data_IF_780820232728
#
_entry.id   IF_780820232728
#
_cell.length_a   1.000
_cell.length_b   1.000
_cell.length_c   1.000
_cell.angle_alpha   90.00
_cell.angle_beta   90.00
_cell.angle_gamma   90.00
#
_symmetry.space_group_name_H-M   'P 1'
#
loop_
_entity.id
_entity.type
_entity.pdbx_description
1 polymer ?
#
# COMPACT_ATOMS: atom_id res chain seq x y z
N UNK A 1 -25.32 -17.86 -1.99
CA UNK A 1 -26.29 -16.83 -2.01
C UNK A 1 -27.07 -16.51 -3.49
N UNK A 2 -25.86 -15.55 -4.40
CA UNK A 2 -26.21 -15.11 -5.73
C UNK A 2 -26.83 -16.10 -6.53
N UNK A 3 -26.46 -17.50 -6.77
CA UNK A 3 -26.70 -18.80 -7.67
C UNK A 3 -28.34 -18.72 -6.75
N UNK A 4 -28.28 -19.11 -5.78
CA UNK A 4 -29.63 -19.96 -5.28
C UNK A 4 -30.85 -18.47 -5.44
N UNK A 5 -30.77 -17.42 -5.60
CA UNK A 5 -31.24 -16.16 -5.78
C UNK A 5 -31.67 -16.07 -7.30
N UNK A 6 -31.11 -17.12 -7.97
CA UNK A 6 -30.94 -16.45 -9.59
C UNK A 6 -31.60 -17.54 -9.67
N UNK A 7 -31.51 -18.52 -8.95
CA UNK A 7 -32.31 -19.72 -9.62
C UNK A 7 -33.47 -19.68 -9.07
N UNK A 8 -33.85 -19.21 -7.87
CA UNK A 8 -35.75 -19.09 -7.67
C UNK A 8 -36.01 -17.73 -8.49
N UNK A 9 -35.80 -16.70 -8.40
CA UNK A 9 -36.22 -15.70 -9.49
C UNK A 9 -36.63 -16.01 -10.65
N UNK A 10 -36.12 -17.24 -11.55
CA UNK A 10 -36.70 -17.95 -12.91
C UNK A 10 -36.29 -16.56 -13.54
N UNK A 11 -36.78 -17.32 -15.13
CA UNK A 11 -36.72 -16.56 -15.98
C UNK A 11 -37.40 -14.95 -15.71
N UNK A 12 -36.22 -13.75 -16.36
CA UNK A 12 -34.81 -14.34 -17.50
C UNK A 12 -33.85 -14.38 -16.60
N UNK A 13 -33.33 -14.95 -15.48
CA UNK A 13 -32.51 -14.60 -15.06
C UNK A 13 -31.30 -16.23 -15.04
N UNK A 14 -30.54 -16.27 -15.15
CA UNK A 14 -29.84 -17.88 -15.53
C UNK A 14 -28.89 -17.51 -14.21
N UNK A 15 -28.37 -19.18 -13.72
CA UNK A 15 -27.61 -19.45 -13.04
C UNK A 15 -26.17 -19.56 -13.62
N UNK A 16 -25.26 -18.88 -12.83
CA UNK A 16 -23.59 -19.33 -13.46
C UNK A 16 -23.56 -20.50 -13.62
N UNK A 17 -22.75 -20.38 -14.70
CA UNK A 17 -22.40 -22.14 -15.28
C UNK A 17 -21.01 -22.11 -14.19
N UNK A 18 -19.86 -20.78 -14.33
CA UNK A 18 -18.97 -21.28 -13.81
C UNK A 18 -18.67 -20.02 -12.49
N UNK A 19 -18.13 -19.86 -11.43
CA UNK A 19 -17.51 -18.52 -10.65
C UNK A 19 -16.30 -18.55 -10.51
N UNK A 20 -15.24 -17.51 -10.83
CA UNK A 20 -14.14 -17.65 -11.28
C UNK A 20 -13.38 -16.33 -9.69
N UNK A 21 -12.59 -16.91 -8.91
CA UNK A 21 -12.41 -15.70 -7.92
C UNK A 21 -10.96 -15.47 -8.36
N UNK A 22 -10.81 -14.04 -8.26
CA UNK A 22 -9.45 -13.94 -7.85
C UNK A 22 -9.09 -13.88 -6.62
N UNK A 23 -7.73 -13.21 -6.10
CA UNK A 23 -7.48 -13.23 -4.78
C UNK A 23 -7.79 -11.45 -3.96
N UNK A 24 -7.51 -11.02 -3.27
CA UNK A 24 -7.65 -9.45 -2.42
C UNK A 24 -6.79 -8.63 -3.12
N UNK A 25 -7.37 -7.69 -2.85
CA UNK A 25 -6.51 -6.37 -3.28
C UNK A 25 -5.92 -5.46 -2.51
N UNK A 26 -4.70 -5.76 -2.25
CA UNK A 26 -4.01 -4.97 -0.89
C UNK A 26 -3.52 -3.70 -1.52
N UNK A 27 -3.26 -2.54 -0.82
CA UNK A 27 -2.35 -1.51 -1.07
C UNK A 27 -0.96 -1.56 -0.14
N UNK A 28 -0.05 -1.12 -0.93
CA UNK A 28 0.72 -0.96 -0.80
C UNK A 28 1.34 -2.06 0.86
N UNK A 29 0.88 -3.58 0.47
CA UNK A 29 1.06 -4.54 1.02
C UNK A 29 0.40 -4.79 2.44
N UNK A 30 -0.80 -3.66 2.63
CA UNK A 30 -1.19 -3.72 3.50
C UNK A 30 -3.08 -3.85 2.72
N UNK A 31 -4.11 -4.26 3.59
CA UNK A 31 -5.42 -4.84 3.57
C UNK A 31 -6.31 -3.65 3.31
N UNK A 32 -6.34 -3.59 2.77
CA UNK A 32 -7.73 -2.49 2.23
C UNK A 32 -8.90 -2.36 3.36
N UNK A 33 -8.62 -1.30 4.00
CA UNK A 33 -9.59 -0.96 5.09
C UNK A 33 -10.53 0.32 5.38
N UNK A 34 -11.94 0.13 5.35
CA UNK A 34 -12.49 1.80 5.06
C UNK A 34 -11.89 2.85 6.27
N UNK A 35 -12.16 2.40 7.40
CA UNK A 35 -11.84 2.95 8.75
C UNK A 35 -10.66 3.75 8.87
N UNK A 36 -9.83 3.16 8.10
CA UNK A 36 -8.39 3.60 7.87
C UNK A 36 -7.71 3.96 6.86
N UNK A 37 -8.81 4.53 5.91
CA UNK A 37 -8.71 5.24 4.35
C UNK A 37 -7.88 4.34 3.13
N UNK A 38 -7.33 3.40 3.97
CA UNK A 38 -6.11 2.72 2.83
C UNK A 38 -7.39 1.92 1.66
N UNK A 39 -8.28 2.16 1.95
CA UNK A 39 -8.75 1.58 0.00
C UNK A 39 -8.83 2.59 -0.76
N UNK A 40 -8.91 1.92 -2.69
CA UNK A 40 -9.28 2.59 -3.40
C UNK A 40 -10.59 2.69 -3.83
N UNK A 41 -11.52 3.91 -3.86
CA UNK A 41 -12.43 4.35 -4.04
C UNK A 41 -12.56 4.63 -5.15
N UNK A 42 -13.41 3.69 -6.46
CA UNK A 42 -13.66 4.20 -7.63
C UNK A 42 -14.19 5.11 -7.88
N UNK A 43 -15.37 6.01 -7.28
CA UNK A 43 -15.64 7.12 -7.18
C UNK A 43 -14.37 8.27 -7.29
N UNK A 44 -13.56 8.29 -6.06
CA UNK A 44 -12.70 9.22 -5.87
C UNK A 44 -11.87 8.86 -6.45
N UNK A 45 -11.21 8.02 -7.60
CA UNK A 45 -10.84 7.81 -8.62
C UNK A 45 -10.87 8.41 -9.96
N UNK A 46 -12.50 8.39 -10.33
CA UNK A 46 -13.11 9.14 -11.54
C UNK A 46 -12.92 10.61 -11.09
N UNK A 47 -13.14 11.02 -10.05
CA UNK A 47 -13.12 12.61 -9.19
C UNK A 47 -12.18 13.26 -9.53
N UNK A 48 -11.23 12.57 -9.34
CA UNK A 48 -10.00 13.24 -9.68
C UNK A 48 -9.25 13.41 -10.99
N UNK A 49 -10.28 12.43 -11.58
CA UNK A 49 -9.85 12.54 -13.59
C UNK A 49 -9.31 11.54 -14.07
N UNK A 50 -9.00 10.61 -13.06
CA UNK A 50 -7.91 9.56 -13.49
C UNK A 50 -8.93 8.60 -14.71
N UNK A 51 -7.73 8.25 -15.56
CA UNK A 51 -8.45 7.86 -16.72
C UNK A 51 -8.58 5.86 -16.28
N UNK A 52 -10.04 5.53 -16.49
CA UNK A 52 -10.51 4.15 -15.73
C UNK A 52 -9.56 3.41 -16.76
N UNK A 53 -9.01 3.32 -17.52
CA UNK A 53 -8.42 2.59 -18.45
C UNK A 53 -6.96 2.07 -17.61
N UNK A 54 -6.59 3.13 -17.04
CA UNK A 54 -5.37 2.75 -16.33
C UNK A 54 -5.06 1.84 -15.53
N UNK A 55 -6.64 1.92 -14.70
CA UNK A 55 -6.69 0.50 -13.90
C UNK A 55 -7.02 -0.48 -14.22
N UNK A 56 -7.49 -0.55 -15.44
CA UNK A 56 -8.03 -1.55 -16.34
C UNK A 56 -6.71 -2.43 -16.75
N UNK A 57 -5.65 -1.52 -16.87
CA UNK A 57 -4.74 -1.95 -17.70
C UNK A 57 -3.68 -2.66 -16.72
N UNK A 58 -3.68 -1.55 -15.34
CA UNK A 58 -2.63 -1.90 -14.33
C UNK A 58 -3.40 -3.55 -13.71
N UNK A 59 -4.39 -3.50 -13.31
CA UNK A 59 -4.95 -4.85 -12.92
C UNK A 59 -5.04 -5.71 -13.98
N UNK A 60 -5.39 -5.71 -14.97
CA UNK A 60 -5.18 -6.89 -16.01
C UNK A 60 -3.69 -7.21 -15.98
N UNK A 61 -2.43 -6.22 -15.55
CA UNK A 61 -1.06 -7.03 -16.26
C UNK A 61 -0.60 -7.10 -14.83
N UNK A 62 -1.35 -7.64 -13.67
CA UNK A 62 -1.60 -8.48 -12.31
C UNK A 62 -1.99 -9.80 -12.41
N UNK A 63 -3.09 -9.76 -13.01
CA UNK A 63 -4.17 -10.80 -12.62
C UNK A 63 -3.87 -12.11 -13.30
N UNK A 64 -4.21 -13.61 -13.44
CA UNK A 64 -3.89 -14.43 -13.72
C UNK A 64 -5.15 -15.53 -13.58
N UNK A 65 -4.90 -16.44 -13.44
CA UNK A 65 -5.82 -17.40 -13.37
C UNK A 65 -6.44 -18.02 -11.98
N UNK A 66 -5.40 -17.48 -10.95
CA UNK A 66 -4.92 -17.85 -9.60
C UNK A 66 -5.60 -17.03 -8.80
N UNK A 67 -5.92 -17.70 -7.40
CA UNK A 67 -6.32 -16.79 -6.77
C UNK A 67 -5.83 -16.15 -6.05
N UNK A 68 -4.44 -15.75 -6.55
CA UNK A 68 -3.21 -14.81 -5.82
C UNK A 68 -3.98 -13.27 -5.32
N UNK A 69 -3.42 -12.88 -4.31
CA UNK A 69 -3.28 -11.24 -3.87
C UNK A 69 -2.97 -10.40 -4.88
N UNK A 70 -3.45 -9.33 -5.21
CA UNK A 70 -3.06 -8.21 -6.04
C UNK A 70 -2.65 -7.25 -5.40
N UNK A 71 -1.17 -6.84 -5.08
CA UNK A 71 -0.93 -5.63 -4.65
C UNK A 71 -0.84 -4.19 -5.43
N UNK A 72 -1.79 -3.02 -5.21
CA UNK A 72 -1.30 -2.30 -5.46
C UNK A 72 -0.24 -0.95 -4.75
N UNK A 73 0.28 -0.75 -5.78
CA UNK A 73 2.05 0.34 -5.47
C UNK A 73 1.52 1.46 -6.46
N UNK A 74 1.79 3.04 -5.86
CA UNK A 74 1.50 3.55 -6.80
C UNK A 74 2.45 4.38 -7.30
N UNK A 75 3.79 3.84 -7.33
CA UNK A 75 5.22 3.22 -7.81
C UNK A 75 4.79 2.86 -9.02
N UNK A 76 4.45 1.07 -8.94
CA UNK A 76 4.34 0.18 -10.09
C UNK A 76 3.20 0.53 -11.26
N UNK A 77 2.00 1.33 -10.15
CA UNK A 77 1.04 1.83 -11.45
C UNK A 77 1.54 3.13 -12.40
N UNK A 78 2.54 3.77 -11.73
CA UNK A 78 2.49 5.19 -12.54
C UNK A 78 4.06 4.76 -13.35
N UNK A 79 4.75 3.80 -13.15
CA UNK A 79 5.68 3.17 -14.27
C UNK A 79 4.90 2.27 -15.20
N UNK A 80 3.89 1.92 -14.77
CA UNK A 80 3.11 0.83 -16.12
C UNK A 80 2.44 1.62 -16.89
N UNK A 81 1.34 3.07 -16.33
CA UNK A 81 0.84 3.77 -17.07
C UNK A 81 1.48 4.17 -17.76
N UNK A 82 2.84 5.05 -17.65
CA UNK A 82 3.73 6.33 -18.16
C UNK A 82 4.89 5.34 -19.08
N UNK A 83 5.10 4.16 -19.03
CA UNK A 83 6.21 3.50 -19.72
C UNK A 83 5.40 2.73 -20.90
N UNK A 84 4.61 1.66 -20.19
CA UNK A 84 3.75 0.48 -21.41
C UNK A 84 3.09 1.36 -22.40
N UNK A 85 1.86 1.83 -21.41
CA UNK A 85 0.88 2.81 -22.10
C UNK A 85 1.21 3.70 -23.23
N UNK A 86 2.06 4.66 -22.72
CA UNK A 86 2.33 5.94 -23.04
C UNK A 86 3.56 6.06 -24.07
N UNK A 87 5.05 5.14 -23.27
CA UNK A 87 5.79 5.08 -23.60
C UNK A 87 6.37 4.62 -24.62
N UNK A 88 5.25 3.03 -24.89
CA UNK A 88 5.55 2.05 -25.75
C UNK A 88 4.56 2.11 -26.65
N UNK A 89 3.31 1.76 -26.05
CA UNK A 89 2.42 1.64 -27.02
C UNK A 89 1.87 2.95 -27.63
N UNK A 90 1.63 3.79 -27.28
CA UNK A 90 1.06 4.92 -27.92
C UNK A 90 2.09 5.97 -28.32
N UNK A 91 3.51 5.65 -28.11
CA UNK A 91 4.58 6.73 -28.62
C UNK A 91 5.07 5.69 -30.06
N UNK A 92 4.38 4.56 -30.41
CA UNK A 92 4.36 4.33 -31.88
C UNK A 92 3.95 5.09 -32.61
N UNK A 93 2.61 5.02 -32.54
CA UNK A 93 1.78 6.19 -33.61
C UNK A 93 1.88 7.66 -33.43
N UNK A 94 2.20 8.04 -32.58
CA UNK A 94 2.90 9.80 -32.61
C UNK A 94 4.21 9.80 -33.14
N UNK A 95 5.17 8.87 -33.51
CA UNK A 95 6.46 8.80 -33.74
C UNK A 95 6.21 8.10 -35.70
N UNK A 96 5.10 7.90 -36.33
CA UNK A 96 4.74 7.84 -37.41
C UNK A 96 3.62 8.27 -38.42
N UNK A 97 2.55 9.05 -37.24
CA UNK A 97 1.57 9.21 -38.29
C UNK A 97 1.79 10.49 -38.98
N UNK A 98 2.23 11.38 -38.21
CA UNK A 98 2.82 12.85 -38.72
C UNK A 98 3.47 12.72 -40.27
N UNK A 99 4.77 11.48 -40.22
CA UNK A 99 4.83 11.67 -41.68
C UNK A 99 3.81 11.08 -42.92
N UNK A 100 3.63 9.96 -42.54
CA UNK A 100 1.91 9.38 -43.14
C UNK A 100 0.78 10.51 -43.90
N UNK A 101 0.40 11.30 -42.96
CA UNK A 101 -0.46 12.76 -43.13
C UNK A 101 -0.26 13.67 -43.63
N UNK A 102 1.64 13.99 -43.40
CA UNK A 102 2.29 15.40 -44.58
C UNK A 102 2.58 15.17 -45.51
N UNK A 103 3.19 13.80 -45.69
CA UNK A 103 3.91 13.50 -46.91
C UNK A 103 3.22 12.71 -47.80
N UNK A 104 2.39 11.49 -47.51
CA UNK A 104 1.25 10.43 -48.14
C UNK A 104 0.12 10.68 -48.19
N UNK A 105 -0.67 11.84 -48.40
CA UNK A 105 -2.08 12.31 -48.10
C UNK A 105 -2.67 11.61 -47.22
N UNK A 106 -1.80 11.21 -45.80
CA UNK A 106 -2.58 10.34 -45.18
C UNK A 106 -3.08 8.94 -45.61
N UNK A 107 -2.18 8.31 -46.49
CA UNK A 107 -2.72 7.09 -47.19
C UNK A 107 -1.60 5.76 -46.73
N UNK A 108 -1.81 4.63 -45.90
CA UNK A 108 -0.50 3.68 -45.86
C UNK A 108 -0.30 3.19 -46.96
N UNK A 109 0.86 2.37 -47.02
CA UNK A 109 1.66 1.89 -48.09
C UNK A 109 0.97 0.53 -48.53
N UNK A 110 0.66 -0.33 -49.39
CA UNK A 110 0.11 -1.66 -49.51
C UNK A 110 0.84 -2.74 -49.23
N UNK A 111 2.23 -2.36 -48.96
CA UNK A 111 3.25 -3.69 -48.62
C UNK A 111 3.11 -4.02 -47.18
N UNK A 112 2.34 -3.54 -46.13
CA UNK A 112 2.47 -3.95 -44.83
C UNK A 112 1.95 -5.08 -44.28
N UNK A 113 1.00 -5.99 -45.27
CA UNK A 113 0.64 -7.54 -45.27
C UNK A 113 1.70 -8.22 -45.07
N UNK A 114 3.16 -8.44 -46.10
CA UNK A 114 3.67 -8.88 -46.22
C UNK A 114 5.66 -8.57 -45.55
N UNK A 115 5.54 -7.38 -44.84
CA UNK A 115 6.06 -7.36 -43.74
C UNK A 115 6.70 -8.31 -43.01
N UNK A 116 7.59 -8.77 -42.51
CA UNK A 116 8.17 -9.88 -41.32
C UNK A 116 7.93 -9.53 -40.28
N UNK A 117 7.78 -8.35 -39.41
CA UNK A 117 7.51 -7.88 -38.15
C UNK A 117 5.56 -8.19 -38.14
N UNK A 118 4.80 -7.64 -39.09
CA UNK A 118 3.40 -7.98 -39.21
C UNK A 118 3.06 -9.30 -39.37
N UNK A 119 3.48 -10.03 -39.83
CA UNK A 119 3.33 -11.56 -40.22
C UNK A 119 3.70 -11.91 -39.09
N UNK A 120 4.82 -11.84 -37.94
CA UNK A 120 4.47 -12.11 -36.84
C UNK A 120 3.66 -12.03 -35.56
N UNK A 121 3.26 -10.85 -35.72
CA UNK A 121 2.42 -10.29 -35.05
C UNK A 121 0.82 -10.63 -34.88
N UNK A 122 0.60 -10.99 -36.53
CA UNK A 122 -0.59 -11.28 -37.05
C UNK A 122 -0.87 -12.54 -36.64
N UNK A 123 0.65 -13.81 -36.42
CA UNK A 123 0.10 -15.14 -35.79
C UNK A 123 0.13 -14.82 -34.71
N UNK A 124 0.48 -14.18 -33.49
CA UNK A 124 0.57 -14.26 -32.52
C UNK A 124 -0.84 -13.83 -31.92
N UNK A 125 -1.86 -13.52 -33.01
CA UNK A 125 -2.94 -12.61 -32.17
C UNK A 125 -4.08 -13.74 -32.14
N UNK A 126 -4.27 -15.30 -32.65
CA UNK A 126 -4.99 -16.13 -32.05
C UNK A 126 -4.67 -16.93 -30.52
N UNK A 127 -3.12 -16.87 -30.41
CA UNK A 127 -2.62 -17.36 -28.97
C UNK A 127 -3.14 -16.11 -27.68
N UNK A 128 -2.97 -14.87 -28.16
CA UNK A 128 -3.42 -13.69 -27.31
C UNK A 128 -4.94 -13.84 -26.82
N UNK A 129 -6.11 -14.20 -27.77
CA UNK A 129 -6.85 -14.19 -27.46
C UNK A 129 -7.03 -15.55 -26.71
N UNK A 130 -6.61 -16.68 -27.03
CA UNK A 130 -6.32 -17.79 -26.06
C UNK A 130 -6.22 -17.50 -24.79
N UNK A 131 -5.09 -16.62 -24.43
CA UNK A 131 -4.82 -16.25 -23.01
C UNK A 131 -5.58 -15.28 -22.38
N UNK A 132 -6.61 -14.26 -23.08
CA UNK A 132 -7.65 -13.98 -22.64
C UNK A 132 -8.98 -15.10 -21.91
N UNK A 133 -9.07 -15.77 -23.08
CA UNK A 133 -9.77 -17.11 -22.30
C UNK A 133 -9.62 -18.00 -21.44
N UNK A 134 -8.57 -17.62 -21.25
CA UNK A 134 -8.11 -18.63 -20.00
C UNK A 134 -7.66 -18.10 -18.66
N UNK A 135 -7.94 -16.63 -18.76
CA UNK A 135 -8.21 -15.27 -18.11
C UNK A 135 -6.50 -15.33 -17.41
N UNK A 136 -5.62 -15.98 -18.39
CA UNK A 136 -3.97 -15.56 -18.52
C UNK A 136 -3.18 -13.81 -18.54
N UNK A 137 -4.40 -12.78 -18.64
CA UNK A 137 -4.56 -11.48 -18.49
C UNK A 137 -2.58 -11.15 -18.15
N UNK A 138 -2.17 -11.61 -17.13
CA UNK A 138 -0.78 -10.70 -17.21
C UNK A 138 0.07 -11.23 -18.12
N UNK A 139 0.13 -12.66 -18.82
CA UNK A 139 0.67 -12.96 -19.93
C UNK A 139 0.39 -12.41 -21.42
N UNK A 140 -0.45 -12.29 -21.66
CA UNK A 140 -1.49 -11.78 -22.79
C UNK A 140 -1.10 -10.14 -22.52
N UNK A 141 -0.68 -9.00 -21.98
CA UNK A 141 -0.69 -7.97 -21.37
C UNK A 141 0.96 -8.34 -22.01
N UNK A 142 2.11 -8.21 -21.06
CA UNK A 142 3.46 -9.13 -21.23
C UNK A 142 3.87 -9.06 -22.75
N UNK A 143 3.12 -10.21 -23.61
CA UNK A 143 3.61 -10.32 -25.09
C UNK A 143 3.00 -9.42 -25.69
N UNK A 144 2.10 -8.81 -25.82
CA UNK A 144 1.68 -7.55 -26.27
C UNK A 144 2.77 -6.77 -25.85
N UNK A 145 3.03 -5.95 -24.92
CA UNK A 145 4.39 -5.06 -24.46
C UNK A 145 5.48 -5.01 -25.20
N UNK A 146 6.10 -6.90 -25.39
CA UNK A 146 7.14 -7.52 -25.76
C UNK A 146 7.18 -6.92 -27.15
N UNK A 147 6.02 -7.31 -28.00
CA UNK A 147 5.66 -6.85 -29.56
C UNK A 147 6.01 -5.21 -29.59
N UNK A 148 5.69 -4.79 -28.49
CA UNK A 148 5.56 -2.99 -28.74
C UNK A 148 7.48 -2.88 -28.46
N UNK A 149 7.83 -3.39 -27.50
CA UNK A 149 9.49 -2.95 -27.48
C UNK A 149 9.95 -3.58 -28.97
N UNK A 150 9.78 -4.69 -30.09
CA UNK A 150 10.25 -4.59 -31.45
C UNK A 150 10.10 -3.63 -32.14
N UNK A 151 8.28 -3.38 -32.10
CA UNK A 151 8.14 -2.29 -33.33
C UNK A 151 8.82 -0.85 -32.64
N UNK A 152 9.17 -0.50 -31.47
CA UNK A 152 10.38 0.66 -31.20
C UNK A 152 11.36 0.74 -31.60
N UNK A 153 12.07 -0.81 -31.47
CA UNK A 153 13.04 -0.91 -31.73
C UNK A 153 13.33 -0.99 -33.19
N UNK A 154 12.19 -1.49 -33.96
CA UNK A 154 12.28 -1.53 -35.63
C UNK A 154 12.02 0.50 -35.90
N UNK A 155 11.43 0.89 -35.44
CA UNK A 155 11.35 2.26 -36.05
C UNK A 155 12.67 3.28 -35.19
N UNK A 156 13.41 2.58 -34.62
CA UNK A 156 14.31 3.42 -33.70
C UNK A 156 15.87 2.85 -34.78
N UNK A 157 15.85 1.56 -35.03
CA UNK A 157 16.29 1.01 -36.69
C UNK A 157 16.43 1.86 -38.07
N UNK A 158 14.80 1.57 -38.11
CA UNK A 158 15.16 2.23 -39.39
C UNK A 158 15.03 4.24 -39.36
N UNK A 159 14.72 4.95 -38.30
CA UNK A 159 15.11 6.09 -38.09
C UNK A 159 14.04 6.73 -39.04
N UNK A 160 12.96 6.76 -39.15
CA UNK A 160 12.29 8.08 -40.02
C UNK A 160 12.00 9.27 -39.91
N UNK A 161 12.90 9.94 -39.06
CA UNK A 161 13.22 11.44 -39.01
C UNK A 161 14.03 11.29 -39.85
N UNK A 162 15.24 10.86 -40.03
CA UNK A 162 16.09 11.15 -40.80
C UNK A 162 15.83 10.42 -42.35
N UNK A 163 15.00 9.41 -42.55
CA UNK A 163 14.69 8.78 -43.83
C UNK A 163 13.79 10.23 -44.25
N UNK A 164 13.05 11.19 -43.67
CA UNK A 164 12.49 12.52 -43.96
C UNK A 164 13.68 13.45 -44.46
N UNK A 165 14.45 13.63 -44.39
CA UNK A 165 15.48 14.13 -44.54
C UNK A 165 15.56 14.56 -46.19
N UNK A 166 15.73 13.48 -46.90
CA UNK A 166 15.95 13.22 -48.58
C UNK A 166 14.86 12.54 -48.98
N UNK A 167 14.58 13.12 -50.14
CA UNK A 167 13.58 12.81 -50.68
C UNK A 167 13.92 11.21 -51.88
N UNK A 168 14.74 10.68 -51.71
CA UNK A 168 15.30 9.63 -52.12
C UNK A 168 14.92 8.50 -50.96
N UNK A 169 14.87 8.42 -50.28
CA UNK A 169 14.16 7.83 -49.08
C UNK A 169 12.47 7.69 -48.64
N UNK A 170 11.89 8.54 -49.72
CA UNK A 170 10.68 8.76 -49.84
C UNK A 170 9.68 7.66 -49.54
N UNK A 171 10.19 6.22 -50.74
CA UNK A 171 9.25 5.30 -50.25
C UNK A 171 9.43 4.53 -49.33
N UNK A 172 10.96 4.58 -48.68
CA UNK A 172 11.40 3.83 -47.64
C UNK A 172 10.73 4.08 -46.40
N UNK A 173 10.68 5.38 -46.00
CA UNK A 173 10.05 6.35 -44.95
C UNK A 173 8.26 5.74 -45.08
N UNK A 174 7.57 5.52 -46.18
CA UNK A 174 6.43 5.36 -46.57
C UNK A 174 6.18 4.17 -45.78
N UNK A 175 7.06 3.13 -46.27
CA UNK A 175 7.40 1.49 -45.44
C UNK A 175 7.33 1.79 -44.17
N UNK A 176 8.00 2.22 -44.01
CA UNK A 176 8.61 2.12 -42.41
C UNK A 176 7.46 2.95 -41.49
N UNK A 177 6.88 3.94 -41.82
CA UNK A 177 5.80 4.66 -41.12
C UNK A 177 4.24 3.61 -40.98
N UNK A 178 4.18 2.91 -42.52
CA UNK A 178 3.06 2.18 -42.67
C UNK A 178 2.91 1.37 -41.74
N UNK A 179 4.44 0.42 -41.76
CA UNK A 179 4.50 -0.55 -40.98
C UNK A 179 4.49 -0.36 -39.23
N UNK A 180 4.80 0.55 -39.10
CA UNK A 180 4.64 1.48 -37.25
C UNK A 180 3.08 1.37 -37.29
N UNK A 181 2.09 1.72 -38.07
CA UNK A 181 0.79 2.14 -38.02
C UNK A 181 0.18 1.19 -37.86
N UNK A 182 0.45 0.09 -38.94
CA UNK A 182 -0.31 -1.77 -39.09
C UNK A 182 0.09 -2.17 -37.58
N UNK A 183 1.54 -2.44 -37.19
CA UNK A 183 1.65 -2.80 -35.90
C UNK A 183 1.16 -2.15 -34.75
N UNK A 184 0.52 -1.01 -34.31
CA UNK A 184 0.09 -0.40 -33.45
C UNK A 184 -1.65 -0.82 -33.72
N UNK A 185 -2.16 -0.98 -34.96
CA UNK A 185 -3.72 -1.03 -35.11
C UNK A 185 -3.28 -3.09 -34.57
N UNK A 186 -3.06 -3.24 -34.89
CA UNK A 186 -2.70 -5.04 -34.49
C UNK A 186 -2.53 -5.01 -32.79
N UNK A 187 -1.80 -4.32 -32.00
CA UNK A 187 -1.67 -4.18 -30.60
C UNK A 187 -2.82 -3.05 -30.50
N UNK A 188 -3.97 -2.49 -30.65
CA UNK A 188 -5.25 -2.12 -30.41
C UNK A 188 -5.96 -2.88 -30.45
N UNK A 189 -6.20 -3.72 -31.19
CA UNK A 189 -7.17 -4.63 -31.57
C UNK A 189 -7.07 -5.96 -30.07
N UNK A 190 -5.42 -6.32 -29.80
CA UNK A 190 -5.18 -7.29 -29.13
C UNK A 190 -5.25 -6.57 -27.59
N UNK A 191 -5.40 -5.16 -26.97
CA UNK A 191 -5.12 -4.50 -26.27
C UNK A 191 -6.76 -3.93 -25.85
N UNK A 192 -8.29 -3.91 -26.80
CA UNK A 192 -9.33 -3.50 -26.94
C UNK A 192 -10.17 -4.55 -25.71
N UNK A 193 -10.12 -5.52 -25.68
CA UNK A 193 -10.70 -6.28 -24.44
C UNK A 193 -10.27 -5.84 -22.91
N UNK A 194 -9.10 -4.86 -22.81
CA UNK A 194 -8.69 -4.23 -22.15
C UNK A 194 -8.87 -2.57 -21.63
N UNK A 195 -8.66 -2.24 -22.94
CA UNK A 195 -8.51 -0.46 -23.60
C UNK A 195 -10.02 -0.62 -24.12
N UNK A 196 -11.34 -0.20 -24.29
CA UNK A 196 -11.98 -0.49 -25.04
C UNK A 196 -12.19 1.26 -25.33
N UNK A 197 -12.25 1.89 -24.78
CA UNK A 197 -12.20 3.07 -25.06
C UNK A 197 -11.01 4.05 -25.89
N UNK A 198 -9.99 3.63 -25.57
CA UNK A 198 -8.42 3.58 -26.56
C UNK A 198 -8.51 3.08 -27.31
N UNK A 199 -9.12 1.56 -27.89
CA UNK A 199 -9.74 1.23 -28.72
C UNK A 199 -10.22 1.71 -30.36
N UNK A 200 -12.03 2.42 -29.43
CA UNK A 200 -12.93 3.22 -30.16
C UNK A 200 -11.82 4.47 -30.84
N UNK A 201 -10.67 5.03 -30.15
CA UNK A 201 -10.01 6.55 -30.48
C UNK A 201 -9.46 6.25 -31.18
N UNK A 202 -8.76 4.93 -31.38
CA UNK A 202 -7.26 4.48 -32.35
C UNK A 202 -8.56 3.86 -34.07
N UNK A 203 -9.49 3.22 -33.73
CA UNK A 203 -10.54 2.99 -34.73
C UNK A 203 -11.04 4.05 -35.73
N UNK A 204 -11.45 4.88 -34.52
CA UNK A 204 -11.68 6.27 -35.35
C UNK A 204 -10.06 7.06 -36.05
N UNK A 205 -9.21 7.21 -35.61
CA UNK A 205 -8.12 7.88 -35.94
C UNK A 205 -7.51 6.89 -37.36
N UNK A 206 -7.16 5.59 -37.25
CA UNK A 206 -6.88 5.32 -38.38
C UNK A 206 -8.23 4.98 -39.47
N UNK A 207 -9.45 5.15 -39.08
CA UNK A 207 -10.51 5.06 -40.36
C UNK A 207 -10.29 3.32 -40.58
N UNK A 208 -10.56 2.52 -39.82
CA UNK A 208 -10.42 1.28 -40.24
C UNK A 208 -11.98 0.37 -39.81
N UNK A 209 -12.53 0.83 -39.19
CA UNK A 209 -13.79 0.19 -38.79
C UNK A 209 -13.33 -0.68 -37.01
N UNK A 210 -14.48 -1.62 -36.81
CA UNK A 210 -14.41 -1.18 -35.63
C UNK A 210 -13.42 -2.85 -35.90
N UNK A 211 -12.11 -2.90 -34.48
CA UNK A 211 -11.35 -3.99 -34.39
C UNK A 211 -11.96 -4.90 -33.57
N UNK A 212 -12.16 -6.48 -34.32
CA UNK A 212 -12.48 -7.57 -33.91
C UNK A 212 -11.54 -8.44 -33.95
N UNK A 213 -11.47 -9.91 -32.99
CA UNK A 213 -10.16 -10.83 -33.79
C UNK A 213 -10.18 -11.08 -35.11
N UNK A 214 -11.07 -11.38 -35.71
CA UNK A 214 -10.75 -11.09 -37.69
C UNK A 214 -10.55 -10.41 -38.50
N UNK A 215 -10.27 -9.07 -37.91
CA UNK A 215 -9.65 -8.03 -38.49
C UNK A 215 -7.94 -7.91 -38.66
N UNK A 216 -7.70 -9.18 -37.61
CA UNK A 216 -6.42 -9.30 -38.04
C UNK A 216 -5.92 -9.83 -39.09
N UNK A 217 -6.73 -10.02 -40.20
CA UNK A 217 -6.60 -10.76 -41.00
C UNK A 217 -6.77 -9.46 -42.18
N UNK A 218 -7.33 -9.09 -41.70
CA UNK A 218 -7.57 -7.44 -42.69
C UNK A 218 -6.54 -6.24 -42.10
N UNK A 219 -5.68 -6.01 -43.23
CA UNK A 219 -4.37 -4.70 -42.70
C UNK A 219 -5.25 -3.54 -43.39
N UNK A 220 -4.51 -2.17 -42.57
CA UNK A 220 -4.76 -1.28 -43.55
C UNK A 220 -3.67 -1.33 -44.70
N UNK A 221 -4.67 -0.98 -45.86
CA UNK A 221 -4.97 -0.31 -47.24
C UNK A 221 -4.60 0.85 -47.83
N UNK A 222 -4.05 1.20 -48.83
CA UNK A 222 -3.69 2.54 -49.37
C UNK A 222 -5.46 2.74 -50.09
N UNK A 223 -6.51 2.24 -49.47
CA UNK A 223 -7.36 2.82 -50.15
C UNK A 223 -8.43 3.78 -48.89
N UNK A 224 -7.72 3.28 -47.54
CA UNK A 224 -8.43 4.16 -46.32
C UNK A 224 -7.39 5.42 -45.85
N UNK A 225 -8.27 6.54 -45.64
CA UNK A 225 -7.04 7.92 -44.96
C UNK A 225 -7.16 7.69 -43.79
N UNK A 226 -5.92 7.73 -42.72
CA UNK A 226 -6.25 7.92 -41.67
C UNK A 226 -6.17 9.34 -41.25
N UNK A 227 -7.18 10.10 -40.21
CA UNK A 227 -6.80 11.36 -39.92
C UNK A 227 -5.75 11.57 -38.87
N UNK A 228 -5.76 12.90 -38.83
CA UNK A 228 -4.70 13.50 -37.96
C UNK A 228 -4.59 12.92 -36.66
N UNK A 229 -3.03 12.57 -36.15
CA UNK A 229 -3.30 12.02 -34.80
C UNK A 229 -3.24 13.48 -33.91
N UNK A 230 -4.08 12.83 -33.01
CA UNK A 230 -4.47 13.33 -31.71
C UNK A 230 -4.11 12.47 -30.31
N UNK A 231 -3.46 13.13 -29.27
CA UNK A 231 -3.35 12.55 -28.23
C UNK A 231 -4.85 11.79 -27.34
N UNK A 232 -3.98 10.44 -27.85
CA UNK A 232 -5.22 9.04 -27.44
C UNK A 232 -5.03 8.97 -25.89
N UNK A 233 -3.76 9.05 -24.69
CA UNK A 233 -3.73 8.94 -23.56
C UNK A 233 -3.09 10.00 -22.83
N UNK A 234 -2.89 10.75 -21.29
CA UNK A 234 -2.23 11.69 -21.23
C UNK A 234 -1.27 10.81 -20.04
N UNK A 235 -0.50 11.25 -19.52
CA UNK A 235 0.73 10.68 -18.22
C UNK A 235 -0.22 10.66 -16.71
N UNK A 236 -0.04 9.84 -16.20
CA UNK A 236 -0.50 9.77 -14.71
C UNK A 236 0.62 10.33 -14.17
N UNK A 237 -0.37 11.77 -12.81
CA UNK A 237 0.59 12.55 -12.13
C UNK A 237 0.71 12.10 -10.89
N UNK A 238 1.76 12.00 -10.36
CA UNK A 238 1.89 11.33 -8.68
C UNK A 238 0.68 12.09 -8.28
N UNK A 239 1.11 13.42 -8.12
CA UNK A 239 -0.36 14.16 -7.17
C UNK A 239 -1.64 13.63 -6.93
N UNK A 240 -1.99 13.02 -8.46
CA UNK A 240 -3.24 12.43 -8.17
C UNK A 240 -3.27 10.65 -7.84
N UNK A 241 -2.07 10.12 -7.53
CA UNK A 241 -2.08 8.95 -6.77
C UNK A 241 -2.21 9.01 -4.95
N UNK A 242 -1.31 10.59 -4.77
CA UNK A 242 -1.19 11.27 -3.28
C UNK A 242 -2.60 11.53 -3.15
N UNK A 243 -3.59 11.95 -3.69
CA UNK A 243 -4.58 12.51 -3.58
C UNK A 243 -5.90 11.03 -3.73
N UNK A 244 -5.59 10.35 -4.27
CA UNK A 244 -6.27 9.14 -3.93
C UNK A 244 -6.22 8.09 -2.99
N UNK A 245 -4.83 8.12 -2.74
CA UNK A 245 -4.62 6.87 -1.65
C UNK A 245 -3.60 8.15 -0.63
N UNK A 246 -3.61 8.89 0.30
CA UNK A 246 -2.86 9.77 0.88
C UNK A 246 -1.58 8.88 2.19
N UNK A 247 -0.58 9.67 2.07
CA UNK A 247 0.66 8.95 2.77
C UNK A 247 -0.16 8.20 4.30
N UNK A 248 -0.31 7.09 4.57
CA UNK A 248 -0.39 6.99 5.84
C UNK A 248 0.27 7.67 6.64
N UNK A 249 -0.25 8.58 7.35
CA UNK A 249 0.67 9.30 8.70
C UNK A 249 0.66 8.03 10.12
N UNK A 250 1.28 7.38 9.74
CA UNK A 250 1.65 6.70 10.96
C UNK A 250 1.23 7.44 12.72
N UNK A 251 0.25 7.40 13.32
CA UNK A 251 0.02 7.87 14.29
C UNK A 251 1.08 7.09 15.40
N UNK A 252 2.42 8.16 15.23
CA UNK A 252 3.60 7.44 16.20
C UNK A 252 2.83 7.33 17.61
N UNK A 253 2.12 6.23 18.41
CA UNK A 253 2.12 5.83 19.54
C UNK A 253 3.10 6.15 20.15
N UNK A 254 2.52 7.00 21.21
CA UNK A 254 3.79 7.63 22.37
C UNK A 254 4.02 6.12 22.89
N UNK A 255 5.62 6.36 22.48
CA UNK A 255 5.97 4.46 23.37
C UNK A 255 6.14 4.52 25.02
N UNK A 256 5.06 3.68 25.36
CA UNK A 256 4.90 3.87 26.77
C UNK A 256 6.02 3.55 27.55
N UNK A 257 6.66 4.65 28.50
CA UNK A 257 7.40 4.16 29.01
C UNK A 257 7.50 2.78 30.30
N UNK A 258 8.56 1.81 29.79
CA UNK A 258 8.69 0.60 30.55
C UNK A 258 7.76 0.31 30.29
N UNK A 259 6.62 -0.26 29.34
CA UNK A 259 6.00 -1.06 29.05
C UNK A 259 4.21 -0.45 29.36
N UNK A 260 4.27 0.63 30.65
CA UNK A 260 2.92 1.45 30.56
C UNK A 260 2.63 2.59 30.30
N UNK A 261 1.72 2.91 29.74
CA UNK A 261 0.93 4.07 29.31
C UNK A 261 0.69 5.26 30.49
N UNK A 262 1.54 6.52 30.23
CA UNK A 262 1.29 7.61 31.43
C UNK A 262 0.04 7.43 31.62
N UNK A 263 -0.06 7.78 32.64
CA UNK A 263 -1.48 8.00 33.59
C UNK A 263 -2.20 9.64 32.52
N UNK A 264 -3.54 9.59 33.23
CA UNK A 264 -3.98 10.54 32.80
C UNK A 264 -3.57 12.11 33.26
N UNK A 265 -3.56 13.16 33.30
CA UNK A 265 -2.86 14.35 33.26
C UNK A 265 -3.41 14.71 35.14
N UNK A 266 -2.87 15.31 35.76
CA UNK A 266 -3.37 15.31 37.31
C UNK A 266 -2.82 16.70 37.14
N UNK A 267 -3.10 17.93 38.09
CA UNK A 267 -3.21 19.11 38.36
C UNK A 267 -1.84 19.01 39.81
N UNK A 268 -1.31 19.88 39.80
CA UNK A 268 -0.26 20.36 41.22
C UNK A 268 -0.97 20.21 42.85
N UNK A 269 -2.44 20.60 42.31
CA UNK A 269 -3.01 20.31 43.76
C UNK A 269 -3.11 18.86 43.96
N UNK A 270 -3.88 18.48 42.67
CA UNK A 270 -3.93 17.08 42.82
C UNK A 270 -2.69 16.49 43.46
N UNK A 271 -1.54 16.71 42.73
CA UNK A 271 -0.30 15.85 43.37
C UNK A 271 -0.08 16.65 45.05
N UNK A 272 -0.48 17.63 45.39
CA UNK A 272 0.15 18.21 46.65
C UNK A 272 -1.22 17.47 47.91
N UNK A 273 -2.52 16.67 47.69
CA UNK A 273 -2.44 15.89 48.07
C UNK A 273 -2.31 14.72 49.02
N UNK A 274 -0.86 14.47 48.34
CA UNK A 274 -0.18 13.33 48.70
C UNK A 274 0.89 13.85 49.72
N UNK A 275 0.74 13.26 50.88
CA UNK A 275 2.19 13.33 51.70
C UNK A 275 3.25 12.29 51.75
N UNK A 276 4.09 12.78 51.06
CA UNK A 276 5.19 11.63 50.28
C UNK A 276 6.21 12.19 51.32
N UNK A 277 7.19 11.55 52.20
CA UNK A 277 7.92 11.75 53.39
C UNK A 277 8.89 10.88 52.98
N UNK A 278 10.36 11.04 53.46
CA UNK A 278 11.51 10.61 53.62
C UNK A 278 11.26 9.70 55.04
N UNK A 279 11.30 8.71 55.11
CA UNK A 279 11.24 7.22 55.49
C UNK A 279 12.61 6.46 56.36
N UNK A 280 12.93 6.42 57.46
CA UNK A 280 14.18 5.52 58.01
C UNK A 280 13.59 3.99 58.15
N UNK A 281 14.01 2.93 57.92
CA UNK A 281 13.34 1.75 58.14
C UNK A 281 14.24 1.39 59.32
N UNK A 282 13.52 1.12 60.90
CA UNK A 282 14.19 0.59 61.76
C UNK A 282 13.83 -0.64 61.95
N UNK A 283 13.28 -1.39 61.57
CA UNK A 283 13.25 -2.59 61.60
C UNK A 283 12.50 -3.39 59.80
N UNK A 284 13.51 -4.84 59.61
CA UNK A 284 12.44 -5.14 58.33
C UNK A 284 12.34 -6.52 58.99
N UNK A 285 11.34 -7.33 58.68
CA UNK A 285 11.09 -8.51 58.75
C UNK A 285 10.00 -9.48 57.99
N UNK A 286 10.16 -10.67 57.72
CA UNK A 286 9.96 -11.89 56.57
C UNK A 286 8.08 -11.75 57.63
N UNK A 287 7.08 -12.18 57.00
CA UNK A 287 5.38 -12.15 57.76
C UNK A 287 5.17 -13.92 57.36
N UNK A 288 5.26 -14.03 58.67
CA UNK A 288 5.13 -15.53 58.45
C UNK A 288 3.67 -16.01 58.19
N UNK A 289 3.54 -16.97 56.91
CA UNK A 289 2.73 -17.66 56.53
C UNK A 289 2.59 -16.21 54.91
N UNK A 290 3.50 -15.40 54.66
CA UNK A 290 3.20 -14.69 53.33
C UNK A 290 4.88 -15.26 52.88
N UNK A 291 4.70 -15.44 51.16
CA UNK A 291 5.65 -16.32 50.18
C UNK A 291 6.21 -14.34 49.54
N UNK A 292 5.27 -13.74 50.08
CA UNK A 292 5.62 -12.24 49.16
C UNK A 292 5.71 -10.75 50.02
N UNK A 293 5.23 -10.95 51.21
CA UNK A 293 5.08 -9.72 51.93
C UNK A 293 6.60 -9.43 53.01
N UNK A 294 7.22 -8.57 53.29
CA UNK A 294 8.17 -7.58 54.40
C UNK A 294 7.19 -7.15 55.04
N UNK A 295 7.27 -7.09 56.02
CA UNK A 295 6.90 -5.83 57.47
C UNK A 295 8.13 -5.01 57.72
N UNK A 296 7.52 -4.11 57.39
CA UNK A 296 8.40 -2.64 57.26
C UNK A 296 8.42 -1.99 58.72
N UNK A 297 9.43 -1.63 59.89
CA UNK A 297 8.90 -0.60 60.76
C UNK A 297 9.73 0.78 60.21
N UNK A 298 8.74 1.49 60.00
CA UNK A 298 9.48 2.97 59.93
C UNK A 298 9.26 4.02 60.38
N UNK A 299 10.54 4.83 60.39
CA UNK A 299 10.22 6.41 61.21
C UNK A 299 10.20 7.10 60.10
N UNK A 300 9.11 8.56 60.48
CA UNK A 300 9.01 9.29 59.80
C UNK A 300 9.12 10.70 60.30
N UNK A 301 9.96 10.51 61.63
CA UNK A 301 9.96 12.06 62.45
C UNK A 301 9.06 12.47 63.56
N UNK A 302 7.88 11.29 63.10
CA UNK A 302 6.52 11.94 64.15
C UNK A 302 6.29 11.56 65.70
N UNK A 303 7.59 11.04 66.28
CA UNK A 303 8.18 10.56 67.72
C UNK A 303 7.29 9.17 67.60
N UNK A 304 6.95 8.20 66.82
CA UNK A 304 6.31 7.28 66.71
C UNK A 304 6.57 6.02 65.34
N UNK A 305 6.73 5.16 65.52
CA UNK A 305 7.34 4.38 64.54
C UNK A 305 5.85 3.63 63.51
N UNK A 306 5.76 3.20 62.71
CA UNK A 306 4.99 2.69 61.61
C UNK A 306 5.00 1.59 60.80
N UNK A 307 4.44 0.69 60.51
CA UNK A 307 4.41 -0.66 59.89
C UNK A 307 3.49 -0.42 58.34
N UNK A 308 4.27 -1.10 57.55
CA UNK A 308 4.08 -1.00 56.13
C UNK A 308 4.56 -2.52 55.71
N UNK A 309 3.09 -3.08 55.15
CA UNK A 309 3.54 -4.55 54.29
C UNK A 309 3.41 -4.18 53.24
N UNK A 310 4.84 -4.02 52.69
CA UNK A 310 5.43 -4.78 50.91
C UNK A 310 5.54 -5.77 50.75
N UNK A 311 5.12 -6.11 49.64
CA UNK A 311 5.32 -7.09 48.32
C UNK A 311 6.62 -7.32 47.72
N UNK A 312 8.10 -6.77 48.66
CA UNK A 312 9.08 -6.83 47.91
C UNK A 312 9.82 -8.15 48.56
N UNK A 313 9.08 -9.35 48.90
CA UNK A 313 10.37 -10.22 49.80
C UNK A 313 11.27 -11.05 49.10
N UNK A 314 10.69 -10.80 47.21
CA UNK A 314 11.06 -11.36 46.35
C UNK A 314 12.37 -11.26 45.87
N UNK A 315 12.67 -10.12 46.13
CA UNK A 315 13.62 -8.99 45.49
C UNK A 315 14.60 -8.16 46.52
N UNK A 316 14.28 -7.98 47.83
CA UNK A 316 15.31 -8.11 49.17
C UNK A 316 15.15 -8.88 50.81
N UNK A 317 16.55 -8.98 50.50
CA UNK A 317 16.79 -9.54 51.98
C UNK A 317 16.31 -8.55 53.25
N UNK A 318 15.33 -8.60 54.36
CA UNK A 318 14.95 -7.73 55.07
C UNK A 318 16.40 -7.49 55.95
N UNK A 319 17.55 -7.98 55.91
CA UNK A 319 18.81 -7.47 56.47
C UNK A 319 19.67 -6.05 56.00
N UNK A 320 19.39 -6.45 54.51
CA UNK A 320 19.73 -5.45 53.54
C UNK A 320 19.00 -3.61 53.77
N UNK A 321 17.74 -3.84 53.86
CA UNK A 321 16.59 -3.20 54.19
C UNK A 321 17.06 -1.98 55.18
N UNK A 322 17.15 -2.76 56.70
CA UNK A 322 17.50 -2.02 57.74
C UNK A 322 18.03 -0.69 57.90
N UNK A 323 17.82 0.42 58.32
CA UNK A 323 18.86 1.40 58.13
C UNK A 323 18.71 2.17 57.25
N UNK A 324 18.45 1.47 56.73
CA UNK A 324 18.34 2.53 54.87
C UNK A 324 17.06 3.37 54.88
N UNK A 325 17.14 4.67 53.93
CA UNK A 325 16.30 5.73 54.35
C UNK A 325 15.06 5.16 52.60
N UNK A 326 14.06 5.45 53.01
CA UNK A 326 13.13 5.35 51.10
C UNK A 326 12.32 6.26 51.33
N UNK A 327 11.54 6.27 50.43
CA UNK A 327 10.11 7.09 50.74
C UNK A 327 8.86 6.61 50.41
N UNK A 328 8.13 6.70 51.48
CA UNK A 328 6.70 6.47 51.42
C UNK A 328 5.37 7.39 51.57
N UNK A 329 4.59 7.48 51.09
CA UNK A 329 3.23 7.94 51.21
C UNK A 329 2.96 7.76 52.55
N UNK A 330 2.82 8.69 53.67
CA UNK A 330 2.12 8.97 54.51
C UNK A 330 0.79 9.28 55.21
N UNK A 331 0.14 9.42 54.03
CA UNK A 331 -1.37 9.71 54.67
C UNK A 331 -2.36 9.29 53.85
N UNK A 332 -2.01 8.17 53.69
CA UNK A 332 -3.21 6.74 52.87
C UNK A 332 -4.01 6.32 54.59
N UNK A 333 -5.27 6.20 53.72
CA UNK A 333 -5.85 5.47 55.22
C UNK A 333 -5.37 4.07 55.50
N UNK A 334 -5.05 4.27 56.52
CA UNK A 334 -4.65 2.53 57.24
C UNK A 334 -5.58 1.53 56.67
N UNK A 335 -4.70 0.54 55.74
CA UNK A 335 -4.88 -0.74 55.42
C UNK A 335 -5.41 -2.03 56.46
N UNK A 336 -6.42 -2.92 57.05
CA UNK A 336 -6.33 -4.22 57.47
C UNK A 336 -5.80 -4.66 56.92
N UNK A 337 -4.54 -5.82 56.81
CA UNK A 337 -4.25 -6.62 56.08
C UNK A 337 -4.69 -8.59 56.96
N UNK A 338 -4.32 -9.13 56.52
CA UNK A 338 -4.17 -10.77 57.16
C UNK A 338 -3.14 -10.81 58.44
N UNK A 339 -2.10 -9.83 57.73
CA UNK A 339 -1.07 -10.29 58.84
C UNK A 339 -0.75 -8.56 59.99
N UNK A 340 -1.43 -7.72 59.69
CA UNK A 340 -1.73 -6.83 60.47
C UNK A 340 -2.27 -5.52 59.74
N UNK A 341 -1.90 -4.23 60.14
CA UNK A 341 -2.28 -3.06 59.74
C UNK A 341 -1.48 -2.54 59.05
N UNK A 342 -1.12 -1.99 57.66
CA UNK A 342 -0.37 -1.24 57.13
C UNK A 342 -0.71 0.55 56.90
N UNK A 343 0.44 1.27 57.20
CA UNK A 343 -0.01 3.03 57.95
C UNK A 343 0.78 3.23 56.95
N UNK A 344 0.76 2.80 55.54
CA UNK A 344 1.41 3.98 54.60
C UNK A 344 1.63 3.04 53.02
N UNK A 345 2.73 3.53 52.32
CA UNK A 345 2.82 3.00 51.23
C UNK A 345 4.51 2.92 51.02
N UNK A 346 5.06 2.07 50.60
CA UNK A 346 6.42 1.79 50.30
C UNK A 346 6.52 2.68 48.83
N UNK A 347 7.59 3.54 48.47
CA UNK A 347 7.39 3.66 46.99
C UNK A 347 8.85 3.04 46.26
N UNK A 348 8.40 2.51 45.45
CA UNK A 348 9.28 1.34 44.25
C UNK A 348 8.92 1.81 42.75
N UNK A 349 9.76 1.37 42.16
CA UNK A 349 9.38 1.59 40.58
C UNK A 349 10.37 0.32 40.06
N UNK A 350 9.15 -0.17 39.18
CA UNK A 350 9.84 -1.44 38.45
C UNK A 350 9.06 -1.06 36.64
N UNK A 351 9.32 -2.22 36.20
CA UNK A 351 8.73 -2.47 34.76
C UNK A 351 6.99 -2.50 34.85
N UNK A 352 6.30 -2.60 34.17
CA UNK A 352 5.24 -3.66 33.60
C UNK A 352 4.88 -4.73 33.64
N UNK A 353 5.65 -5.18 33.92
CA UNK A 353 5.57 -6.75 34.18
C UNK A 353 6.47 -7.38 35.24
N UNK A 354 7.09 -6.51 36.46
CA UNK A 354 8.02 -6.63 37.10
C UNK A 354 9.39 -7.65 36.96
N UNK A 355 9.39 -8.35 35.72
CA UNK A 355 10.56 -8.92 35.23
C UNK A 355 11.80 -8.31 35.44
N UNK A 356 12.18 -6.74 35.19
CA UNK A 356 13.37 -5.98 34.84
C UNK A 356 14.20 -5.47 36.13
N UNK A 357 12.99 -6.28 37.49
CA UNK A 357 13.40 -6.17 38.88
C UNK A 357 12.06 -4.93 39.71
N UNK A 358 12.41 -4.73 40.78
CA UNK A 358 11.76 -4.14 41.27
C UNK A 358 12.37 -2.95 42.71
N UNK A 359 12.77 -2.06 42.77
CA UNK A 359 13.42 -0.64 43.06
C UNK A 359 12.58 0.42 44.10
N UNK A 360 13.31 -0.02 45.04
CA UNK A 360 12.78 0.76 46.11
C UNK A 360 13.40 2.19 46.20
N UNK A 361 12.50 3.82 46.39
CA UNK A 361 13.30 4.60 45.81
C UNK A 361 14.24 5.53 47.32
N UNK A 362 15.33 5.40 46.84
CA UNK A 362 16.59 6.07 47.79
C UNK A 362 16.59 7.52 48.05
N UNK A 363 16.61 7.96 49.14
CA UNK A 363 16.99 9.68 49.05
C UNK A 363 18.19 9.70 48.92
N UNK A 364 18.76 10.91 48.48
CA UNK A 364 20.28 11.18 48.53
C UNK A 364 20.69 11.29 49.94
N UNK A 365 22.35 11.48 50.05
CA UNK A 365 22.84 11.43 51.49
C UNK A 365 22.40 12.88 51.67
N UNK A 366 22.42 13.25 52.99
CA UNK A 366 22.29 14.17 54.17
C UNK A 366 20.40 14.63 54.09
N UNK A 367 19.40 13.31 53.20
CA UNK A 367 18.11 13.73 53.32
C UNK A 367 17.98 12.61 55.06
N UNK A 368 17.09 13.44 55.74
CA UNK A 368 16.56 12.90 56.91
C UNK A 368 15.33 12.55 57.41
N UNK A 369 14.94 11.85 58.17
CA UNK A 369 13.06 11.45 58.50
C UNK A 369 12.62 12.19 58.29
N UNK A 370 11.41 12.31 57.82
CA UNK A 370 10.02 13.23 58.02
C UNK A 370 10.12 14.71 56.93
N UNK A 371 11.13 14.75 55.88
CA UNK A 371 11.23 15.16 55.11
C UNK A 371 10.47 15.23 53.86
N UNK A 372 9.69 16.36 53.45
CA UNK A 372 8.32 15.99 52.45
C UNK A 372 8.85 16.21 51.28
N UNK A 373 8.56 15.33 50.62
CA UNK A 373 8.19 15.65 48.56
C UNK A 373 7.71 16.66 48.33
N UNK A 374 8.26 17.30 47.54
CA UNK A 374 7.26 18.30 46.96
C UNK A 374 7.78 18.84 45.68
#
# INVERSE_FOLDING_TARGET
FWPAMLHFAGQPYRVPDNVFVHGFMTVDGRKMSKSRGTGISPMKYLELGMNAEWLRYYLAAKMGPTNDDVDFSKSDFMARVNSDLIGKYVNIASRAAGFIVKRFNARVADCVAEHTLIKVMRNAVEGIAALYNQREYSRALRSIMAMADSVNEYIDREKPWELAKSEENRDKLHEVCSVALEAFRLMTLMLKPVLPATAAKVEAFLNCGELDWESALRPLTSDVQIKPFTHLMQRCDIKQLDALIPPVVEEVKPVAPCGEEIAPEVTINDFAKLDMRVAKIVKCEKVEGSTKLLRLTVDIGEGKTRNIFSGIQAWYDPKDLEGKLTVVIANLAPRKMRFGVSEGMLLSASGADDKDGLFILEPQAGAKPGMRLR
#
